data_IF_940813065443
#
_entry.id   IF_940813065443
#
_cell.length_a   1.000
_cell.length_b   1.000
_cell.length_c   1.000
_cell.angle_alpha   90.00
_cell.angle_beta   90.00
_cell.angle_gamma   90.00
#
_symmetry.space_group_name_H-M   'P 1'
#
loop_
_entity.id
_entity.type
_entity.pdbx_description
1 polymer ?
#
# COMPACT_ATOMS: atom_id res chain seq x y z
N UNK A 1 47.74 33.96 -16.82
CA UNK A 1 47.40 32.67 -17.22
C UNK A 1 46.30 32.01 -16.29
N UNK A 2 45.45 32.07 -16.11
CA UNK A 2 44.38 31.69 -14.85
C UNK A 2 43.74 30.47 -14.95
N UNK A 3 43.78 29.22 -14.69
CA UNK A 3 43.20 27.66 -15.06
C UNK A 3 42.26 27.53 -14.29
N UNK A 4 40.75 27.96 -14.41
CA UNK A 4 39.61 27.77 -13.57
C UNK A 4 39.76 26.25 -13.80
N UNK A 5 39.43 25.42 -12.92
CA UNK A 5 38.74 24.38 -12.73
C UNK A 5 37.18 24.21 -12.13
N UNK A 6 36.54 23.88 -13.06
CA UNK A 6 35.15 23.56 -13.23
C UNK A 6 35.18 22.53 -11.88
N UNK A 7 34.33 21.86 -11.03
CA UNK A 7 33.62 20.71 -10.51
C UNK A 7 32.62 20.80 -10.59
N UNK A 8 32.36 19.68 -11.81
CA UNK A 8 30.98 19.18 -11.93
C UNK A 8 30.69 18.15 -10.59
N UNK A 9 30.15 18.74 -9.96
CA UNK A 9 29.37 18.01 -8.89
C UNK A 9 27.84 17.21 -9.58
N UNK A 10 28.02 15.56 -10.20
CA UNK A 10 26.85 15.00 -10.60
C UNK A 10 25.85 14.92 -9.16
N UNK A 11 24.52 15.60 -10.00
CA UNK A 11 23.72 15.23 -9.01
C UNK A 11 23.31 13.86 -9.15
N UNK A 12 23.72 12.84 -7.97
CA UNK A 12 22.96 11.48 -8.58
C UNK A 12 21.24 11.84 -7.92
N UNK A 13 20.54 11.18 -9.06
CA UNK A 13 18.98 11.62 -8.71
C UNK A 13 19.22 9.62 -7.68
N UNK A 14 18.38 10.02 -6.80
CA UNK A 14 18.07 8.77 -5.93
C UNK A 14 16.95 8.39 -6.62
N UNK A 15 16.48 7.27 -7.48
CA UNK A 15 15.38 6.96 -7.54
C UNK A 15 15.00 6.00 -6.34
N UNK A 16 13.84 6.53 -5.59
CA UNK A 16 12.88 5.87 -4.92
C UNK A 16 12.30 5.05 -5.56
N UNK A 17 13.05 3.62 -4.84
CA UNK A 17 12.30 2.88 -5.48
C UNK A 17 10.64 2.65 -5.23
N UNK A 18 9.79 2.22 -5.98
CA UNK A 18 8.32 1.97 -5.88
C UNK A 18 8.38 1.14 -4.25
N UNK A 19 7.49 2.12 -3.66
CA UNK A 19 6.88 1.16 -2.31
C UNK A 19 5.87 0.36 -3.02
N UNK A 20 6.73 -0.65 -2.14
CA UNK A 20 6.26 -2.78 -2.11
C UNK A 20 5.42 -2.31 -1.28
N UNK A 21 4.08 -2.54 -1.41
CA UNK A 21 3.13 -2.65 -0.28
C UNK A 21 2.49 -4.27 -0.36
N UNK A 22 3.02 -5.02 -1.40
CA UNK A 22 2.35 -6.66 -1.30
C UNK A 22 3.20 -7.07 -0.80
N UNK A 23 2.41 -8.45 -0.27
CA UNK A 23 2.68 -8.95 0.81
C UNK A 23 1.45 -10.09 1.64
N UNK A 24 1.91 -10.61 1.98
CA UNK A 24 1.07 -11.37 3.42
C UNK A 24 1.47 -10.42 4.84
N UNK A 25 0.95 -9.60 5.37
CA UNK A 25 0.55 -9.18 6.41
C UNK A 25 0.03 -9.76 7.35
N UNK A 26 0.15 -9.61 8.65
CA UNK A 26 -0.60 -9.92 9.61
C UNK A 26 -1.01 -8.65 10.50
N UNK A 27 -2.02 -7.87 10.86
CA UNK A 27 -2.89 -7.52 12.01
C UNK A 27 -2.88 -8.48 13.26
N UNK A 28 -2.75 -7.67 14.20
CA UNK A 28 -3.28 -7.87 15.30
C UNK A 28 -4.41 -7.27 16.23
N UNK A 29 -5.44 -7.96 15.97
CA UNK A 29 -6.78 -7.51 16.98
C UNK A 29 -7.01 -8.06 18.62
N UNK A 30 -6.14 -7.94 19.54
CA UNK A 30 -6.15 -8.76 20.87
C UNK A 30 -5.24 -9.80 20.64
N UNK A 31 -6.43 -10.96 21.17
CA UNK A 31 -5.41 -12.38 21.18
C UNK A 31 -6.11 -13.07 19.03
N UNK A 32 -6.27 -12.13 18.40
CA UNK A 32 -6.70 -13.04 16.99
C UNK A 32 -5.60 -12.90 16.23
N UNK A 33 -4.94 -13.23 15.36
CA UNK A 33 -3.90 -12.62 14.38
C UNK A 33 -4.92 -12.58 13.23
N UNK A 34 -5.03 -11.78 12.55
CA UNK A 34 -5.65 -11.63 10.94
C UNK A 34 -5.15 -11.66 9.62
N UNK A 35 -5.08 -12.59 8.73
CA UNK A 35 -3.83 -12.73 7.48
C UNK A 35 -4.37 -11.35 6.43
N UNK A 36 -3.80 -10.88 6.07
CA UNK A 36 -4.11 -9.66 4.87
C UNK A 36 -3.18 -9.57 3.48
N UNK A 37 -3.58 -10.63 2.76
CA UNK A 37 -2.98 -10.94 1.30
C UNK A 37 -3.42 -9.71 0.82
N UNK A 38 -2.11 -9.19 0.88
CA UNK A 38 -1.89 -7.58 -0.14
C UNK A 38 -1.26 -8.15 -1.41
N UNK A 39 -2.04 -7.85 -3.20
CA UNK A 39 -1.11 -8.56 -4.39
C UNK A 39 -0.90 -6.99 -5.05
N UNK A 40 0.19 -7.34 -5.99
CA UNK A 40 0.69 -6.49 -7.29
C UNK A 40 -0.64 -6.23 -8.50
N UNK A 41 -1.38 -6.95 -8.24
CA UNK A 41 -2.85 -6.51 -8.98
C UNK A 41 -3.60 -5.51 -8.83
N UNK A 42 -3.19 -5.13 -7.63
CA UNK A 42 -4.13 -3.95 -6.76
C UNK A 42 -5.23 -4.62 -5.87
N UNK A 43 -5.40 -5.98 -5.72
CA UNK A 43 -5.88 -6.49 -5.19
C UNK A 43 -5.28 -6.91 -3.60
N UNK A 44 -7.08 -6.97 -2.52
CA UNK A 44 -6.18 -7.48 -1.18
C UNK A 44 -7.37 -8.37 -0.93
N UNK A 45 -6.85 -9.11 0.22
CA UNK A 45 -7.97 -10.02 0.71
C UNK A 45 -7.63 -10.41 2.46
N UNK A 46 -8.78 -10.35 2.91
CA UNK A 46 -8.87 -10.26 4.08
C UNK A 46 -10.10 -11.43 4.78
N UNK A 47 -9.42 -12.87 5.40
CA UNK A 47 -10.38 -13.89 5.26
C UNK A 47 -10.88 -13.92 4.09
N UNK A 48 -12.50 -13.78 3.78
CA UNK A 48 -13.46 -14.04 2.66
C UNK A 48 -13.44 -13.04 2.17
N UNK A 49 -13.32 -11.77 2.63
CA UNK A 49 -13.36 -10.35 1.49
C UNK A 49 -12.55 -9.93 1.21
N UNK A 50 -12.44 -9.64 -0.03
CA UNK A 50 -11.45 -8.97 -1.59
C UNK A 50 -11.61 -7.37 -1.48
N UNK A 51 -10.58 -6.79 -1.51
CA UNK A 51 -10.50 -5.43 -1.38
C UNK A 51 -9.80 -5.14 -3.28
N UNK A 52 -10.06 -3.87 -2.99
CA UNK A 52 -9.22 -3.23 -4.15
C UNK A 52 -8.56 -2.11 -3.09
N UNK A 53 -6.98 -2.04 -3.80
CA UNK A 53 -6.44 -1.14 -3.15
C UNK A 53 -5.35 -0.08 -3.83
N UNK A 54 -5.06 1.30 -3.73
CA UNK A 54 -4.38 2.19 -4.42
C UNK A 54 -3.11 2.82 -3.22
N UNK A 55 -1.84 2.77 -3.66
CA UNK A 55 -1.52 3.98 -2.79
C UNK A 55 -1.34 5.45 -3.76
N UNK A 56 -1.29 6.18 -2.89
CA UNK A 56 -1.51 7.41 -3.22
C UNK A 56 -0.99 8.72 -2.76
N UNK A 57 0.54 9.27 -2.77
CA UNK A 57 0.72 10.25 -1.83
C UNK A 57 1.36 9.05 -0.60
N UNK A 58 1.00 9.64 0.44
CA UNK A 58 1.25 8.87 1.97
C UNK A 58 0.14 8.19 2.53
N UNK A 59 -0.99 7.43 1.47
CA UNK A 59 -2.35 7.60 1.84
C UNK A 59 -2.47 6.12 0.94
N UNK A 60 -2.81 5.11 1.88
CA UNK A 60 -3.54 3.91 1.30
C UNK A 60 -5.45 3.78 0.97
N UNK A 61 -5.64 3.85 -0.12
CA UNK A 61 -6.98 3.76 -0.71
C UNK A 61 -7.59 1.98 -0.22
N UNK A 62 -9.14 1.74 -0.24
CA UNK A 62 -8.85 0.67 -0.09
C UNK A 62 -10.50 0.96 -0.45
N UNK A 63 -11.55 -0.19 -0.87
CA UNK A 63 -12.91 -0.28 -0.87
C UNK A 63 -13.16 -2.06 -1.21
N UNK A 64 -14.40 -2.35 -0.69
CA UNK A 64 -14.81 -3.68 -0.18
C UNK A 64 -15.50 -4.08 -1.41
N UNK A 65 -15.96 -3.49 -2.29
CA UNK A 65 -17.10 -4.01 -3.47
C UNK A 65 -18.12 -2.81 -3.70
N UNK A 66 -18.73 -2.36 -2.59
CA UNK A 66 -19.76 -1.44 -2.59
C UNK A 66 -19.19 -0.23 -3.63
N UNK A 67 -18.06 -0.14 -3.67
CA UNK A 67 -17.54 1.11 -4.86
C UNK A 67 -17.07 2.40 -4.06
N UNK A 68 -17.70 2.57 -2.44
CA UNK A 68 -16.66 3.40 -1.59
C UNK A 68 -15.46 3.12 -1.06
N UNK A 69 -14.73 4.38 -1.51
CA UNK A 69 -12.79 4.23 -1.18
C UNK A 69 -12.62 4.81 0.60
N UNK A 70 -12.26 3.65 1.09
CA UNK A 70 -12.06 4.44 2.42
C UNK A 70 -9.88 5.22 2.21
N UNK A 71 -9.91 5.48 2.71
CA UNK A 71 -8.79 6.76 2.54
C UNK A 71 -7.66 6.43 3.98
N UNK A 72 -7.09 5.64 4.48
CA UNK A 72 -6.22 5.89 5.11
C UNK A 72 -4.80 6.26 5.18
N UNK A 73 -4.40 7.27 6.18
CA UNK A 73 -2.80 7.05 6.03
C UNK A 73 -2.04 6.39 6.08
N UNK A 74 -0.98 5.89 5.74
CA UNK A 74 0.16 4.76 5.49
C UNK A 74 1.42 5.11 5.89
N UNK A 75 2.35 4.49 6.34
CA UNK A 75 3.35 4.33 6.77
C UNK A 75 4.57 2.90 6.56
N UNK A 76 4.74 3.01 5.36
CA UNK A 76 5.82 1.78 5.38
C UNK A 76 7.33 2.02 5.74
N UNK A 77 7.51 0.65 6.84
CA UNK A 77 8.86 0.85 7.00
C UNK A 77 9.63 -0.97 7.17
N UNK A 78 9.61 -1.11 5.56
CA UNK A 78 10.74 -2.73 5.74
C UNK A 78 9.60 -3.46 5.91
N UNK A 79 8.93 -4.30 6.71
CA UNK A 79 8.47 -5.04 7.02
C UNK A 79 7.05 -4.81 7.95
N UNK A 80 6.95 -3.48 8.22
CA UNK A 80 6.12 -2.66 8.59
C UNK A 80 5.07 -1.99 8.51
N UNK A 81 3.79 -1.57 8.35
CA UNK A 81 2.67 -0.91 7.67
C UNK A 81 1.86 -0.52 8.62
N UNK A 82 2.11 0.82 9.06
CA UNK A 82 0.77 1.13 10.04
C UNK A 82 0.17 1.79 9.53
N UNK A 83 -1.05 1.73 9.43
CA UNK A 83 -2.44 2.93 8.64
C UNK A 83 -2.95 3.60 9.73
N UNK A 84 -3.65 4.58 9.46
CA UNK A 84 -4.01 5.44 10.16
C UNK A 84 -5.49 6.48 9.64
N UNK A 85 -6.47 6.93 10.55
CA UNK A 85 -7.75 7.20 10.22
C UNK A 85 -8.55 6.47 9.52
N UNK A 86 -9.25 7.53 8.84
CA UNK A 86 -10.59 6.60 8.37
C UNK A 86 -11.68 6.52 9.25
N UNK A 87 -11.75 5.21 9.14
CA UNK A 87 -12.38 4.26 10.03
C UNK A 87 -11.64 3.71 11.63
N UNK A 88 -11.08 3.89 11.56
CA UNK A 88 -9.94 3.23 12.60
C UNK A 88 -10.03 4.50 13.69
N UNK A 89 -10.04 3.65 14.97
CA UNK A 89 -10.20 4.60 16.02
C UNK A 89 -8.75 4.79 16.42
N UNK A 90 -7.85 4.17 16.43
CA UNK A 90 -6.32 4.29 16.74
C UNK A 90 -5.80 3.82 15.47
N UNK A 91 -4.41 3.93 15.07
CA UNK A 91 -3.11 3.49 14.10
C UNK A 91 -3.35 2.11 14.47
N UNK A 92 -3.27 1.01 13.15
CA UNK A 92 -3.24 -0.20 13.04
C UNK A 92 -1.95 -0.78 12.69
N UNK A 93 -0.97 -1.70 13.12
CA UNK A 93 -0.12 -2.07 12.76
C UNK A 93 0.49 -2.92 12.06
N UNK A 94 0.51 -3.30 10.94
CA UNK A 94 0.55 -5.14 10.28
C UNK A 94 2.11 -5.00 9.97
N UNK A 95 2.74 -6.71 10.60
CA UNK A 95 3.60 -7.04 9.82
C UNK A 95 3.76 -7.59 8.80
N UNK A 96 4.32 -7.71 7.52
CA UNK A 96 4.87 -8.76 7.00
C UNK A 96 5.41 -9.84 7.23
N UNK A 97 4.79 -11.21 6.96
CA UNK A 97 5.19 -12.36 7.23
C UNK A 97 5.70 -13.36 6.27
N UNK A 98 5.52 -12.84 4.68
CA UNK A 98 5.61 -13.46 3.65
C UNK A 98 5.38 -12.87 2.16
N UNK A 99 6.07 -13.41 1.37
CA UNK A 99 5.60 -12.58 -0.40
C UNK A 99 4.06 -12.98 -0.49
N UNK A 100 3.65 -12.24 -1.27
CA UNK A 100 2.28 -12.37 -1.58
C UNK A 100 2.10 -13.51 -2.02
N UNK A 101 0.81 -14.25 -2.28
CA UNK A 101 0.58 -15.36 -3.49
C UNK A 101 -0.47 -14.85 -4.21
N UNK A 102 -0.46 -15.73 -5.93
CA UNK A 102 -1.43 -15.33 -6.76
C UNK A 102 -2.98 -14.99 -6.44
N UNK A 103 -3.63 -14.37 -6.78
CA UNK A 103 -5.23 -14.46 -6.96
C UNK A 103 -5.51 -14.99 -7.75
N UNK A 104 -6.47 -16.15 -7.00
CA UNK A 104 -7.22 -17.88 -7.47
C UNK A 104 -8.46 -16.97 -8.61
N UNK A 105 -8.30 -17.04 -10.10
CA UNK A 105 -9.10 -16.21 -11.19
C UNK A 105 -10.50 -15.93 -10.80
N UNK A 106 -11.58 -17.31 -9.62
CA UNK A 106 -12.56 -17.13 -9.16
C UNK A 106 -12.73 -16.09 -8.11
N UNK A 107 -12.19 -15.12 -7.56
CA UNK A 107 -11.88 -13.86 -6.51
C UNK A 107 -12.23 -13.15 -7.48
N UNK A 108 -13.72 -12.05 -7.79
CA UNK A 108 -13.67 -10.86 -8.65
C UNK A 108 -12.80 -9.83 -7.27
N UNK A 109 -12.69 -8.90 -7.94
CA UNK A 109 -12.20 -7.72 -7.47
C UNK A 109 -12.91 -6.47 -7.59
N UNK A 110 -13.00 -5.45 -6.72
CA UNK A 110 -14.21 -4.25 -6.45
C UNK A 110 -13.56 -3.49 -7.77
N UNK A 111 -14.24 -2.39 -8.45
CA UNK A 111 -13.70 -1.88 -9.95
C UNK A 111 -12.88 -0.77 -9.30
N UNK A 112 -11.90 -0.05 -10.46
CA UNK A 112 -11.28 0.72 -9.79
C UNK A 112 -12.16 2.20 -9.62
N UNK A 113 -11.37 3.18 -9.01
CA UNK A 113 -11.96 4.37 -9.20
C UNK A 113 -12.84 4.79 -10.38
N UNK A 114 -13.64 5.58 -10.60
CA UNK A 114 -13.92 6.18 -11.84
C UNK A 114 -12.93 7.10 -12.71
N UNK A 115 -12.58 7.20 -13.64
CA UNK A 115 -11.34 7.90 -14.05
C UNK A 115 -11.28 9.66 -13.68
N UNK A 116 -12.30 10.14 -13.43
CA UNK A 116 -12.69 11.30 -12.86
C UNK A 116 -12.33 11.38 -11.64
N UNK A 117 -12.44 10.41 -10.63
CA UNK A 117 -12.18 10.42 -9.19
C UNK A 117 -10.56 10.26 -9.21
N UNK A 118 -10.09 11.54 -9.24
CA UNK A 118 -8.52 11.34 -9.32
C UNK A 118 -8.54 11.01 -7.41
N UNK A 119 -7.38 10.47 -7.58
CA UNK A 119 -7.37 10.49 -5.88
C UNK A 119 -7.07 11.88 -5.65
N UNK A 120 -7.03 12.27 -4.54
CA UNK A 120 -6.64 13.93 -4.48
C UNK A 120 -5.71 13.27 -3.00
#
# INVERSE_FOLDING_TARGET
MIRLWLIAGTLALVAQAPIRLAGDWQARAGDEIRHIMVRGDSSAQFGQDVARWRIVGDSLWITLGDGVWQVYGMKLTGDKLTISGGDLEKPVTLRRVGPPTARPDTLAIPEPPAANQRAW
#
